data_IF_016959795849
#
_entry.id   IF_016959795849
#
_cell.length_a   1.000
_cell.length_b   1.000
_cell.length_c   1.000
_cell.angle_alpha   90.00
_cell.angle_beta   90.00
_cell.angle_gamma   90.00
#
_symmetry.space_group_name_H-M   'P 1'
#
loop_
_entity.id
_entity.type
_entity.pdbx_description
1 polymer ?
#
# COMPACT_ATOMS: atom_id res chain seq x y z
N UNK A 1 -21.33 14.34 9.41
CA UNK A 1 -20.65 12.80 8.77
C UNK A 1 -19.28 12.63 9.35
N UNK A 2 -19.51 12.03 10.37
CA UNK A 2 -18.00 11.78 11.27
C UNK A 2 -17.30 10.47 10.43
N UNK A 3 -16.54 10.67 9.46
CA UNK A 3 -15.50 9.06 8.73
C UNK A 3 -15.15 8.67 10.08
N UNK A 4 -15.40 7.86 10.61
CA UNK A 4 -14.59 6.59 11.51
C UNK A 4 -12.79 6.90 11.26
N UNK A 5 -12.63 6.80 11.87
CA UNK A 5 -10.65 6.99 11.66
C UNK A 5 -10.75 5.46 11.01
N UNK A 6 -11.15 4.51 10.97
CA UNK A 6 -10.81 3.17 10.86
C UNK A 6 -11.50 3.04 9.13
N UNK A 7 -12.29 3.91 8.55
CA UNK A 7 -13.26 4.12 7.54
C UNK A 7 -11.89 5.19 6.43
N UNK A 8 -11.78 5.37 7.01
CA UNK A 8 -10.52 6.91 6.25
C UNK A 8 -9.47 6.03 6.03
N UNK A 9 -8.75 4.94 7.24
CA UNK A 9 -7.91 4.60 6.71
C UNK A 9 -8.07 2.85 5.77
N UNK A 10 -9.16 2.63 6.03
CA UNK A 10 -9.56 1.44 4.80
C UNK A 10 -9.39 1.61 3.49
N UNK A 11 -9.52 3.40 3.17
CA UNK A 11 -9.92 3.82 1.98
C UNK A 11 -8.47 4.25 1.48
N UNK A 12 -7.33 4.45 2.53
CA UNK A 12 -6.39 4.59 2.07
C UNK A 12 -5.60 3.30 2.02
N UNK A 13 -5.63 2.12 2.13
CA UNK A 13 -5.42 0.74 1.46
C UNK A 13 -5.75 0.58 0.57
N UNK A 14 -7.56 0.83 -0.08
CA UNK A 14 -8.35 0.69 -1.43
C UNK A 14 -7.04 1.14 -2.07
N UNK A 15 -6.91 2.82 -2.23
CA UNK A 15 -5.97 4.06 -3.18
C UNK A 15 -4.58 3.05 -3.02
N UNK A 16 -3.62 2.65 -2.36
CA UNK A 16 -2.99 1.40 -2.76
C UNK A 16 -2.41 0.27 -3.14
N UNK A 17 -4.05 -0.29 -3.20
CA UNK A 17 -4.57 -1.17 -3.67
C UNK A 17 -4.71 -0.84 -5.06
N UNK A 18 -5.33 0.06 -5.22
CA UNK A 18 -5.39 0.62 -7.14
C UNK A 18 -4.24 0.81 -7.37
N UNK A 19 -3.12 1.98 -6.84
CA UNK A 19 -2.13 2.18 -7.45
C UNK A 19 -1.16 0.23 -7.73
N UNK A 20 -1.23 -0.54 -7.11
CA UNK A 20 -0.67 -1.39 -7.47
C UNK A 20 -1.13 -2.52 -8.45
N UNK A 21 -2.64 -2.54 -8.75
CA UNK A 21 -3.45 -2.68 -10.03
C UNK A 21 -2.99 -2.03 -11.09
N UNK A 22 -2.84 -0.65 -10.99
CA UNK A 22 -2.24 -0.22 -11.93
C UNK A 22 -0.64 -0.70 -12.77
N UNK A 23 -0.22 -1.04 -11.65
CA UNK A 23 1.32 -1.85 -12.21
C UNK A 23 1.18 -2.78 -12.10
N UNK A 24 -0.03 -4.00 -12.13
CA UNK A 24 -0.50 -5.05 -12.84
C UNK A 24 -0.44 -5.07 -14.07
N UNK A 25 -1.37 -3.73 -14.68
CA UNK A 25 -1.51 -3.58 -15.94
C UNK A 25 -0.47 -3.18 -16.37
N UNK A 26 0.41 -2.10 -16.18
CA UNK A 26 1.61 -1.30 -16.94
C UNK A 26 2.68 -2.84 -17.19
N UNK A 27 2.85 -3.64 -16.17
CA UNK A 27 3.81 -4.98 -16.34
C UNK A 27 2.81 -5.98 -17.12
N UNK A 28 2.27 -5.99 -17.67
CA UNK A 28 0.70 -7.10 -18.58
C UNK A 28 1.23 -6.38 -19.91
N UNK A 29 1.05 -5.35 -20.07
CA UNK A 29 1.69 -4.31 -21.43
C UNK A 29 3.06 -4.55 -21.42
N UNK A 30 3.71 -4.39 -20.77
CA UNK A 30 5.17 -4.48 -21.12
C UNK A 30 5.57 -5.93 -21.87
N UNK A 31 4.76 -6.70 -21.05
CA UNK A 31 5.28 -8.32 -21.82
C UNK A 31 4.45 -8.84 -22.92
N UNK A 32 3.46 -8.20 -23.51
CA UNK A 32 2.12 -8.20 -24.43
C UNK A 32 3.05 -6.89 -25.36
N UNK A 33 4.13 -6.20 -25.56
CA UNK A 33 4.89 -4.70 -26.05
C UNK A 33 6.44 -5.81 -26.23
N UNK A 34 6.76 -6.95 -25.93
CA UNK A 34 8.25 -7.74 -25.86
C UNK A 34 9.09 -7.12 -25.57
N UNK A 35 8.84 -6.77 -24.07
CA UNK A 35 9.76 -5.82 -23.54
C UNK A 35 10.07 -4.15 -24.33
N UNK A 36 9.23 -3.92 -25.19
CA UNK A 36 9.28 -2.70 -25.28
C UNK A 36 9.11 -1.34 -23.99
N UNK A 37 9.15 -0.85 -24.53
CA UNK A 37 8.86 0.76 -23.00
C UNK A 37 7.61 1.08 -23.42
N UNK A 38 7.14 1.52 -22.32
CA UNK A 38 5.76 1.58 -22.29
C UNK A 38 5.49 3.16 -22.23
N UNK A 39 4.26 3.57 -21.95
CA UNK A 39 3.99 4.81 -21.82
C UNK A 39 4.11 5.17 -20.32
N UNK A 40 5.25 6.43 -19.64
CA UNK A 40 5.07 6.83 -18.37
C UNK A 40 3.91 7.43 -17.46
N UNK A 41 2.75 7.12 -18.20
CA UNK A 41 1.48 7.18 -18.04
C UNK A 41 0.90 6.90 -16.84
N UNK A 42 1.26 5.47 -16.95
CA UNK A 42 0.87 4.10 -15.99
C UNK A 42 1.49 4.59 -14.93
N UNK A 43 2.82 4.63 -14.82
CA UNK A 43 3.64 4.96 -13.54
C UNK A 43 2.82 6.12 -12.65
N UNK A 44 2.59 7.28 -13.59
CA UNK A 44 2.47 8.61 -12.81
C UNK A 44 0.74 8.24 -12.64
N UNK A 45 0.05 7.41 -13.03
CA UNK A 45 -1.22 7.26 -12.33
C UNK A 45 -0.93 6.06 -11.00
N UNK A 46 -0.22 5.35 -11.44
CA UNK A 46 0.06 4.56 -10.02
C UNK A 46 0.63 5.66 -8.72
N UNK A 47 1.55 5.95 -9.01
CA UNK A 47 2.17 6.81 -7.80
C UNK A 47 1.19 7.95 -7.61
N UNK A 48 0.12 8.67 -8.53
CA UNK A 48 -1.12 9.45 -7.74
C UNK A 48 -2.23 8.44 -6.53
N UNK A 49 -2.13 7.46 -7.00
CA UNK A 49 -3.03 6.26 -6.54
C UNK A 49 -2.52 5.81 -5.16
N UNK A 50 -1.36 5.83 -4.89
CA UNK A 50 -0.26 5.39 -3.83
C UNK A 50 -0.23 6.65 -2.96
N UNK A 51 -0.08 8.00 -3.39
CA UNK A 51 0.25 9.29 -2.40
C UNK A 51 -1.32 9.43 -2.19
N UNK A 52 -2.21 9.73 -3.01
CA UNK A 52 -4.02 9.71 -2.47
C UNK A 52 -4.06 8.37 -0.83
N UNK A 53 -3.33 7.73 -1.26
CA UNK A 53 -3.62 6.44 0.12
C UNK A 53 -2.44 6.76 1.15
N UNK A 54 -1.10 7.23 0.88
CA UNK A 54 -0.14 7.55 1.93
C UNK A 54 -0.98 8.80 2.66
N UNK A 55 -1.39 9.79 1.98
CA UNK A 55 -2.25 11.19 2.32
C UNK A 55 -3.19 10.78 3.47
N UNK A 56 -3.95 9.60 2.99
CA UNK A 56 -5.07 9.41 4.42
C UNK A 56 -4.53 8.15 5.09
N UNK A 57 -3.11 7.70 4.89
CA UNK A 57 -2.54 6.68 5.75
C UNK A 57 -1.95 7.45 6.84
N UNK A 58 -1.01 8.50 6.76
CA UNK A 58 -0.19 9.10 7.56
C UNK A 58 -0.87 10.02 8.81
N UNK A 59 -1.77 11.05 8.40
CA UNK A 59 -2.29 12.08 9.61
C UNK A 59 -3.35 10.79 10.72
N UNK A 60 -3.72 9.78 9.76
CA UNK A 60 -4.57 8.48 10.84
C UNK A 60 -3.79 8.21 12.01
N UNK A 61 -2.81 7.20 10.87
CA UNK A 61 -1.97 6.53 11.72
C UNK A 61 -1.36 6.56 12.95
N UNK A 62 -0.96 8.12 13.22
CA UNK A 62 -0.15 8.99 13.90
C UNK A 62 -0.95 9.16 14.96
N UNK A 63 -2.43 9.60 14.62
CA UNK A 63 -3.55 9.54 15.83
C UNK A 63 -3.96 8.60 16.35
N UNK A 64 -4.40 7.46 15.58
CA UNK A 64 -5.04 6.17 16.26
C UNK A 64 -3.58 5.53 17.42
N UNK A 65 -2.56 5.97 16.86
CA UNK A 65 -1.50 5.41 17.88
C UNK A 65 -1.62 6.05 18.93
N UNK A 66 -1.77 7.06 19.08
CA UNK A 66 -1.32 8.46 20.34
C UNK A 66 -2.52 8.20 21.21
N UNK A 67 -3.84 7.99 20.62
CA UNK A 67 -5.49 7.52 20.98
C UNK A 67 -4.95 5.84 21.90
N UNK A 68 -4.58 5.08 21.54
CA UNK A 68 -4.55 3.80 21.74
C UNK A 68 -3.53 3.58 23.19
N UNK A 69 -2.88 4.59 22.85
CA UNK A 69 -1.51 4.45 24.02
C UNK A 69 -1.62 4.67 25.56
N UNK A 70 -1.81 4.00 26.38
CA UNK A 70 -1.46 4.26 27.73
C UNK A 70 -0.56 5.26 28.04
N UNK A 71 -0.87 6.22 28.89
CA UNK A 71 0.36 7.45 29.38
C UNK A 71 1.71 7.32 29.65
N UNK A 72 1.60 5.78 30.12
CA UNK A 72 3.35 5.37 30.73
C UNK A 72 4.33 4.49 29.34
N UNK A 73 3.43 4.34 28.07
CA UNK A 73 4.09 3.81 27.43
C UNK A 73 3.95 4.41 25.43
N UNK A 74 3.00 5.67 25.79
CA UNK A 74 3.08 6.61 24.61
C UNK A 74 4.05 6.81 23.98
N UNK A 75 5.46 6.99 24.36
CA UNK A 75 6.81 6.97 23.58
C UNK A 75 7.20 5.88 22.87
N UNK A 76 6.45 4.27 23.23
CA UNK A 76 7.03 3.43 23.41
C UNK A 76 6.50 3.12 21.58
N UNK A 77 4.76 3.18 21.74
CA UNK A 77 4.45 2.78 20.67
C UNK A 77 4.07 3.96 19.42
N UNK A 78 4.48 5.04 19.62
CA UNK A 78 4.96 5.43 18.74
C UNK A 78 6.38 5.38 17.94
N UNK A 79 7.00 4.89 18.81
CA UNK A 79 8.67 4.10 18.28
C UNK A 79 8.00 2.72 17.59
N UNK A 80 6.79 1.56 17.89
CA UNK A 80 6.67 0.91 17.01
C UNK A 80 6.20 0.58 15.88
N UNK A 81 5.18 2.16 15.98
CA UNK A 81 4.85 2.70 14.27
C UNK A 81 6.17 2.79 13.41
N UNK A 82 7.40 3.55 14.07
CA UNK A 82 8.17 3.94 12.93
C UNK A 82 8.89 2.81 12.82
N UNK A 83 9.20 1.79 13.33
CA UNK A 83 9.80 0.35 13.61
C UNK A 83 9.13 -0.19 12.14
N UNK A 84 7.72 -0.03 12.58
CA UNK A 84 6.45 -0.67 11.08
C UNK A 84 6.82 -0.10 10.25
N UNK A 85 6.98 1.09 9.70
CA UNK A 85 7.62 1.66 8.60
C UNK A 85 9.05 0.99 8.03
N UNK A 86 9.34 1.58 8.90
CA UNK A 86 10.90 0.79 8.53
C UNK A 86 11.31 -0.67 8.27
N UNK A 87 10.25 -1.56 8.68
CA UNK A 87 10.50 -2.69 8.44
C UNK A 87 9.25 -2.89 6.83
N UNK A 88 8.54 -2.27 6.45
CA UNK A 88 7.72 -1.96 5.28
C UNK A 88 8.51 -1.54 4.43
N UNK A 89 9.50 -0.13 4.82
CA UNK A 89 10.69 -0.26 3.65
C UNK A 89 11.70 -1.32 3.42
N UNK A 90 11.94 -2.09 3.92
CA UNK A 90 12.94 -3.12 4.24
C UNK A 90 12.23 -4.62 3.57
N UNK A 91 11.21 -4.52 3.44
CA UNK A 91 10.49 -5.84 3.10
C UNK A 91 10.03 -5.15 0.93
N UNK A 92 9.74 -3.89 1.26
CA UNK A 92 9.61 -3.47 -0.15
C UNK A 92 10.89 -2.99 -0.70
N UNK A 93 12.17 -3.05 -0.12
CA UNK A 93 13.58 -3.19 -0.90
C UNK A 93 13.79 -4.33 -1.18
N UNK A 94 13.31 -5.57 -0.01
CA UNK A 94 13.79 -6.49 -0.45
C UNK A 94 12.99 -7.31 -2.12
N UNK A 95 11.38 -7.22 -1.99
CA UNK A 95 10.57 -7.34 -3.18
C UNK A 95 11.25 -6.60 -4.66
N UNK A 96 11.42 -5.54 -4.16
CA UNK A 96 12.02 -4.28 -5.37
C UNK A 96 13.72 -4.87 -6.23
N UNK A 97 14.60 -5.51 -4.91
CA UNK A 97 15.68 -6.45 -5.59
C UNK A 97 15.73 -7.39 -5.87
N UNK A 98 14.74 -8.37 -5.52
CA UNK A 98 14.65 -9.53 -6.35
C UNK A 98 14.14 -9.48 -7.76
N UNK A 99 13.72 -8.01 -8.23
CA UNK A 99 13.39 -7.90 -9.57
C UNK A 99 14.60 -7.87 -10.61
N UNK A 100 14.78 -8.86 -11.27
CA UNK A 100 15.51 -9.26 -12.29
C UNK A 100 15.03 -8.82 -14.00
N UNK A 101 15.89 -8.13 -14.14
CA UNK A 101 15.79 -7.27 -16.37
C UNK A 101 15.67 -8.43 -16.80
N UNK A 102 16.12 -9.82 -16.37
CA UNK A 102 16.26 -11.33 -17.46
C UNK A 102 14.70 -11.65 -16.86
N UNK A 103 13.72 -11.29 -15.85
CA UNK A 103 13.05 -12.14 -15.78
C UNK A 103 11.70 -11.11 -15.50
N UNK A 104 11.59 -10.35 -16.70
CA UNK A 104 10.35 -9.64 -17.05
C UNK A 104 8.63 -9.94 -16.88
N UNK A 105 8.54 -11.59 -16.92
CA UNK A 105 7.58 -12.13 -16.87
C UNK A 105 7.02 -12.49 -15.00
N UNK A 106 8.20 -12.44 -14.54
CA UNK A 106 7.42 -12.24 -13.17
C UNK A 106 7.01 -11.39 -12.13
N UNK A 107 6.81 -9.66 -12.98
CA UNK A 107 6.64 -8.64 -12.42
C UNK A 107 5.26 -8.35 -12.70
N UNK A 108 4.54 -9.09 -13.30
CA UNK A 108 3.10 -8.42 -13.26
C UNK A 108 2.43 -9.92 -11.84
N UNK A 109 3.30 -10.69 -11.84
CA UNK A 109 2.58 -11.75 -10.91
C UNK A 109 2.96 -11.04 -9.34
N UNK A 110 4.14 -10.39 -9.35
CA UNK A 110 4.41 -9.60 -7.99
C UNK A 110 3.68 -8.75 -7.78
N UNK A 111 3.36 -7.93 -8.57
CA UNK A 111 2.39 -6.64 -8.22
C UNK A 111 0.86 -7.27 -7.62
N UNK A 112 0.74 -8.29 -8.64
CA UNK A 112 -0.46 -9.07 -8.60
C UNK A 112 -0.70 -9.41 -6.79
N UNK A 113 0.27 -9.69 -6.50
CA UNK A 113 0.60 -10.58 -4.93
C UNK A 113 0.35 -9.41 -4.20
N UNK A 114 1.01 -8.78 -4.20
CA UNK A 114 0.82 -7.03 -3.51
C UNK A 114 -0.53 -6.69 -3.68
N UNK A 115 -1.19 -6.51 -4.91
CA UNK A 115 -2.62 -5.98 -5.15
C UNK A 115 -3.15 -6.82 -4.37
N UNK A 116 -3.96 -8.45 -4.66
CA UNK A 116 -4.24 -8.99 -3.47
C UNK A 116 -3.95 -9.44 -1.86
N UNK A 117 -3.03 -8.91 -1.77
CA UNK A 117 -3.08 -8.52 -0.47
C UNK A 117 -3.41 -7.58 0.54
N UNK A 118 -3.53 -5.69 -0.62
CA UNK A 118 -3.96 -4.51 -0.07
C UNK A 118 -5.44 -5.01 -0.11
N UNK A 119 -5.52 -5.85 -1.35
CA UNK A 119 -7.78 -6.01 -1.47
C UNK A 119 -7.74 -6.83 -0.42
N UNK A 120 -7.50 -7.81 0.05
CA UNK A 120 -7.75 -8.56 1.39
C UNK A 120 -7.88 -8.01 2.44
N UNK A 121 -6.41 -7.26 2.66
CA UNK A 121 -6.72 -6.54 4.17
C UNK A 121 -7.53 -5.07 4.41
N UNK A 122 -7.78 -4.47 2.82
CA UNK A 122 -9.54 -3.85 2.90
C UNK A 122 -10.14 -4.00 3.47
N UNK A 123 -10.69 -5.63 3.26
CA UNK A 123 -12.05 -6.20 2.96
C UNK A 123 -12.64 -6.58 4.34
N UNK A 124 -10.90 -6.99 5.05
CA UNK A 124 -10.94 -7.28 6.25
C UNK A 124 -11.33 -5.85 7.49
N UNK A 125 -10.57 -4.73 6.73
CA UNK A 125 -10.63 -3.93 7.73
C UNK A 125 -12.57 -3.45 7.20
N UNK A 126 -12.76 -3.64 6.62
CA UNK A 126 -14.52 -3.29 6.10
C UNK A 126 -15.11 -4.23 6.69
N UNK A 127 -15.12 -5.27 6.70
CA UNK A 127 -16.04 -6.15 8.04
C UNK A 127 -15.50 -5.92 9.20
N UNK A 128 -13.47 -5.78 9.54
CA UNK A 128 -14.12 -5.32 11.01
C UNK A 128 -14.38 -3.76 11.73
N UNK A 129 -15.07 -3.04 10.66
CA UNK A 129 -15.77 -1.91 11.12
C UNK A 129 -17.11 -2.34 11.32
N UNK A 130 -17.51 -2.51 12.64
CA UNK A 130 -18.49 -2.48 13.22
C UNK A 130 -19.62 -2.09 12.83
N UNK A 131 -20.83 -2.18 12.52
CA UNK A 131 -21.69 -1.28 12.42
C UNK A 131 -22.10 -1.01 13.80
N UNK A 132 -21.27 0.68 13.92
CA UNK A 132 -21.66 1.22 15.14
C UNK A 132 -22.21 2.93 14.10
#
# INVERSE_FOLDING_TARGET
MYFSSIGKFTLGILFAGIGFMMMTFASQNLINNNGLPISMAWIIISIFFLTLGELCVSPIGLSIMAKVAPDLIKNQIMGLWFVASALGNFVAGLIGGNVNIKNIDQLPNIFRQCMWMLFVVALLLFIAKKPS
#
